data_IF_071847533850
#
_entry.id   IF_071847533850
#
_cell.length_a   1.000
_cell.length_b   1.000
_cell.length_c   1.000
_cell.angle_alpha   90.00
_cell.angle_beta   90.00
_cell.angle_gamma   90.00
#
_symmetry.space_group_name_H-M   'P 1'
#
loop_
_entity.id
_entity.type
_entity.pdbx_description
1 polymer ?
#
# COMPACT_ATOMS: atom_id res chain seq x y z
N UNK A 1 19.88 -13.76 -35.99
CA UNK A 1 19.16 -15.27 -35.48
C UNK A 1 19.70 -15.00 -33.54
N UNK A 2 18.40 -15.30 -32.84
CA UNK A 2 18.96 -14.96 -31.25
C UNK A 2 19.59 -16.21 -30.87
N UNK A 3 20.70 -15.38 -29.88
CA UNK A 3 21.88 -16.16 -29.54
C UNK A 3 21.45 -16.73 -27.77
N UNK A 4 20.85 -17.93 -27.61
CA UNK A 4 20.89 -18.18 -25.82
C UNK A 4 22.61 -18.24 -25.24
N UNK A 5 22.73 -17.21 -24.38
CA UNK A 5 23.43 -16.68 -23.54
C UNK A 5 23.62 -17.70 -22.38
N UNK A 6 22.92 -18.20 -21.99
CA UNK A 6 22.72 -18.51 -20.76
C UNK A 6 21.71 -19.63 -20.47
N UNK A 7 21.57 -20.68 -19.70
CA UNK A 7 20.32 -21.77 -19.59
C UNK A 7 20.67 -22.37 -17.93
N UNK A 8 19.59 -22.04 -17.47
CA UNK A 8 19.46 -22.93 -16.05
C UNK A 8 18.47 -24.10 -15.75
N UNK A 9 18.66 -25.28 -16.21
CA UNK A 9 17.01 -26.30 -15.91
C UNK A 9 16.99 -26.00 -14.44
N UNK A 10 15.70 -26.36 -14.28
CA UNK A 10 15.10 -27.29 -12.77
C UNK A 10 14.76 -27.88 -12.62
N UNK A 11 14.35 -28.78 -11.76
CA UNK A 11 14.01 -29.82 -11.74
C UNK A 11 12.68 -30.14 -11.57
N UNK A 12 11.81 -29.32 -11.95
CA UNK A 12 10.61 -29.26 -12.54
C UNK A 12 10.46 -29.02 -13.86
N UNK A 13 11.41 -29.27 -14.68
CA UNK A 13 11.54 -28.95 -16.08
C UNK A 13 11.89 -27.82 -16.58
N UNK A 14 10.97 -26.27 -16.03
CA UNK A 14 11.00 -25.29 -15.79
C UNK A 14 12.48 -24.45 -16.09
N UNK A 15 13.34 -23.80 -17.08
CA UNK A 15 14.37 -23.16 -17.23
C UNK A 15 14.06 -21.80 -17.49
N UNK A 16 14.88 -21.16 -16.90
CA UNK A 16 15.69 -19.91 -16.80
C UNK A 16 16.68 -19.81 -18.24
N UNK A 17 16.43 -18.93 -18.75
CA UNK A 17 17.11 -18.59 -20.33
C UNK A 17 17.77 -17.28 -20.51
N UNK A 18 18.65 -16.90 -21.27
CA UNK A 18 19.02 -15.97 -21.08
C UNK A 18 19.37 -15.57 -22.94
N UNK A 19 18.62 -14.75 -23.53
CA UNK A 19 19.61 -14.72 -25.35
C UNK A 19 19.77 -13.16 -25.68
N UNK A 20 20.64 -13.13 -26.34
CA UNK A 20 20.69 -11.72 -26.95
C UNK A 20 19.82 -11.96 -28.44
N UNK A 21 18.99 -10.98 -28.48
CA UNK A 21 18.48 -10.77 -29.86
C UNK A 21 18.60 -9.60 -30.43
N UNK A 22 19.28 -9.67 -31.61
CA UNK A 22 19.74 -8.41 -32.13
C UNK A 22 20.31 -7.06 -31.39
N UNK A 23 21.13 -7.47 -30.21
CA UNK A 23 21.46 -6.65 -29.32
C UNK A 23 20.41 -6.50 -28.05
N UNK A 24 19.40 -6.66 -27.85
CA UNK A 24 18.27 -6.55 -26.81
C UNK A 24 18.54 -8.02 -26.16
N UNK A 25 18.96 -8.13 -24.97
CA UNK A 25 19.23 -9.31 -23.26
C UNK A 25 17.52 -9.15 -23.33
N UNK A 26 17.15 -10.82 -23.59
CA UNK A 26 15.80 -11.08 -23.17
C UNK A 26 15.86 -12.03 -22.27
N UNK A 27 14.83 -12.19 -21.03
CA UNK A 27 14.82 -13.12 -20.00
C UNK A 27 13.87 -14.05 -20.02
N UNK A 28 13.78 -15.58 -20.03
CA UNK A 28 12.39 -16.13 -19.99
C UNK A 28 12.70 -17.03 -18.50
N UNK A 29 11.84 -16.83 -18.26
CA UNK A 29 11.12 -18.09 -17.12
C UNK A 29 10.37 -19.42 -17.34
N UNK A 30 9.85 -19.49 -18.18
CA UNK A 30 9.14 -20.19 -18.63
C UNK A 30 9.89 -21.37 -19.98
N UNK A 31 11.15 -21.52 -19.94
CA UNK A 31 11.74 -22.65 -20.80
C UNK A 31 11.41 -21.72 -22.17
N UNK A 32 11.87 -20.57 -21.84
CA UNK A 32 11.48 -19.95 -23.70
C UNK A 32 10.20 -19.75 -23.87
N UNK A 33 9.57 -19.90 -23.43
CA UNK A 33 8.20 -19.75 -24.66
C UNK A 33 7.65 -18.00 -24.36
N UNK A 34 8.35 -17.39 -23.53
CA UNK A 34 7.89 -15.91 -23.03
C UNK A 34 8.97 -15.61 -23.42
N UNK A 35 9.64 -13.98 -24.22
CA UNK A 35 10.58 -13.83 -23.74
C UNK A 35 10.27 -11.76 -23.11
N UNK A 36 11.11 -11.53 -22.41
CA UNK A 36 11.00 -10.36 -21.98
C UNK A 36 12.66 -9.42 -22.14
N UNK A 37 12.51 -8.20 -22.48
CA UNK A 37 13.37 -7.67 -22.63
C UNK A 37 13.98 -6.76 -21.07
N UNK A 38 15.35 -7.00 -21.06
CA UNK A 38 15.71 -6.65 -19.40
C UNK A 38 15.06 -5.22 -19.28
N UNK A 39 15.07 -4.09 -20.01
CA UNK A 39 14.79 -2.65 -19.90
C UNK A 39 12.97 -2.93 -19.74
N UNK A 40 12.07 -3.60 -20.56
CA UNK A 40 10.86 -4.24 -20.16
C UNK A 40 10.91 -4.84 -18.50
N UNK A 41 11.87 -5.51 -17.99
CA UNK A 41 11.72 -5.83 -16.68
C UNK A 41 11.74 -5.06 -15.61
N UNK A 42 12.69 -4.21 -16.07
CA UNK A 42 13.15 -2.83 -14.75
C UNK A 42 11.87 -1.98 -15.10
N UNK A 43 10.67 -1.67 -16.12
CA UNK A 43 10.09 -0.58 -16.45
C UNK A 43 8.64 -1.32 -15.76
N UNK A 44 8.74 -2.26 -15.86
CA UNK A 44 7.89 -3.47 -15.33
C UNK A 44 7.57 -3.32 -13.69
N UNK A 45 8.88 -3.58 -13.50
CA UNK A 45 8.88 -3.42 -11.76
C UNK A 45 8.40 -2.06 -11.51
N UNK A 46 9.06 -0.70 -11.99
CA UNK A 46 8.71 0.11 -11.42
C UNK A 46 7.38 0.62 -11.94
N UNK A 47 6.76 0.19 -12.48
CA UNK A 47 5.44 0.16 -13.03
C UNK A 47 4.32 -0.07 -12.01
N UNK A 48 4.33 -1.33 -11.22
CA UNK A 48 4.27 -2.09 -10.01
C UNK A 48 4.60 -1.39 -8.83
N UNK A 49 4.95 -0.66 -8.45
CA UNK A 49 5.75 -0.45 -7.05
C UNK A 49 4.53 0.55 -6.20
N UNK A 50 3.51 0.82 -6.76
CA UNK A 50 2.65 1.91 -6.82
C UNK A 50 1.20 1.08 -7.49
N UNK A 51 -0.07 2.26 -6.45
CA UNK A 51 -1.28 2.26 -7.21
C UNK A 51 -1.89 3.55 -6.66
N UNK A 52 -2.25 3.79 -7.66
CA UNK A 52 -3.35 5.23 -7.31
C UNK A 52 -4.67 4.66 -7.37
N UNK A 53 -5.33 4.95 -6.24
CA UNK A 53 -6.17 4.06 -5.57
C UNK A 53 -7.37 5.22 -6.69
N UNK A 54 -8.61 4.74 -6.64
CA UNK A 54 -9.92 5.23 -7.02
C UNK A 54 -10.10 6.55 -6.33
N UNK A 55 -10.69 8.00 -6.56
CA UNK A 55 -11.67 8.59 -5.92
C UNK A 55 -13.35 8.06 -6.14
N UNK A 56 -13.35 7.46 -4.80
CA UNK A 56 -14.50 6.81 -4.99
C UNK A 56 -15.04 6.11 -3.09
N UNK A 57 -15.96 6.77 -2.88
CA UNK A 57 -16.89 6.00 -1.35
C UNK A 57 -16.13 5.03 -0.56
N UNK A 58 -15.64 3.91 -1.63
CA UNK A 58 -15.27 2.80 -1.32
C UNK A 58 -13.56 2.25 -2.08
N UNK A 59 -12.93 1.90 -1.38
CA UNK A 59 -11.84 1.35 -2.13
C UNK A 59 -11.47 0.07 -1.45
N UNK A 60 -11.38 -0.72 -2.36
CA UNK A 60 -10.98 -2.40 -1.26
C UNK A 60 -9.52 -2.71 -1.76
N UNK A 61 -8.79 -3.14 -0.77
CA UNK A 61 -7.11 -3.47 -1.32
C UNK A 61 -7.46 -4.94 -1.39
N UNK A 62 -6.42 -5.09 -2.56
CA UNK A 62 -6.02 -6.34 -2.50
C UNK A 62 -4.61 -7.10 -1.97
N UNK A 63 -4.78 -8.44 -1.69
CA UNK A 63 -3.31 -9.48 -1.86
C UNK A 63 -2.65 -9.27 -2.54
N UNK A 64 -2.93 -8.91 -3.81
CA UNK A 64 -2.22 -8.72 -4.75
C UNK A 64 -1.43 -7.30 -5.00
N UNK A 65 -1.77 -6.69 -4.07
CA UNK A 65 -1.17 -5.30 -4.21
C UNK A 65 -0.22 -5.21 -3.07
N UNK A 66 -0.44 -6.19 -2.12
CA UNK A 66 1.29 -6.17 -1.28
C UNK A 66 2.02 -5.52 -1.55
N UNK A 67 3.15 -5.00 -0.50
CA UNK A 67 4.52 -4.30 -1.02
C UNK A 67 4.47 -3.07 -1.63
N UNK A 68 3.05 -3.00 -1.94
CA UNK A 68 3.09 -1.47 -2.74
C UNK A 68 2.10 -0.42 -2.22
N UNK A 69 3.06 0.94 -2.69
CA UNK A 69 2.61 1.93 -1.85
C UNK A 69 1.23 2.80 -2.76
N UNK A 70 0.53 2.74 -2.34
CA UNK A 70 -1.12 3.37 -2.81
C UNK A 70 -1.29 4.68 -2.36
N UNK A 71 -1.01 5.61 -3.73
CA UNK A 71 -1.94 6.94 -3.71
C UNK A 71 -3.07 7.16 -3.86
N UNK A 72 -3.21 7.87 -2.87
CA UNK A 72 -4.63 8.47 -2.26
C UNK A 72 -4.96 9.41 -3.36
N UNK A 73 -5.51 9.89 -4.16
CA UNK A 73 -6.02 11.68 -4.85
C UNK A 73 -6.65 12.41 -4.08
N UNK A 74 -7.51 13.64 -4.36
CA UNK A 74 -8.08 14.48 -3.90
C UNK A 74 -9.15 13.43 -4.11
N UNK A 75 -10.07 13.27 -2.96
CA UNK A 75 -11.39 12.95 -3.01
C UNK A 75 -12.61 13.77 -3.14
N UNK A 76 -13.62 13.87 -3.69
CA UNK A 76 -14.71 14.34 -3.87
C UNK A 76 -15.84 13.71 -2.85
N UNK A 77 -15.60 12.84 -1.83
CA UNK A 77 -16.48 11.97 -0.78
C UNK A 77 -14.97 11.10 0.06
N UNK A 78 -15.90 11.41 1.33
CA UNK A 78 -15.45 10.19 1.98
C UNK A 78 -14.69 9.02 1.53
N UNK A 79 -13.94 8.81 2.10
CA UNK A 79 -13.65 7.35 1.50
C UNK A 79 -13.46 5.83 2.59
N UNK A 80 -13.72 5.05 2.31
CA UNK A 80 -13.71 4.01 3.02
C UNK A 80 -12.44 3.05 2.29
N UNK A 81 -11.36 2.41 2.94
CA UNK A 81 -10.19 1.72 2.23
C UNK A 81 -10.50 0.27 3.28
N UNK A 82 -10.89 -0.55 2.84
CA UNK A 82 -10.85 -2.19 3.22
C UNK A 82 -9.83 -2.88 2.87
N UNK A 83 -8.80 -3.09 4.36
CA UNK A 83 -7.47 -4.15 3.75
C UNK A 83 -8.58 -5.34 3.57
N UNK A 84 -7.45 -6.57 2.94
CA UNK A 84 -8.41 -7.81 2.55
C UNK A 84 -8.30 -8.47 3.67
N UNK A 85 -8.58 -9.72 3.57
CA UNK A 85 -8.69 -10.78 4.82
C UNK A 85 -6.94 -10.79 5.14
N UNK A 86 -6.79 -10.89 6.57
CA UNK A 86 -5.58 -10.68 7.05
C UNK A 86 -4.85 -12.25 6.81
N UNK A 87 -4.06 -12.01 6.34
CA UNK A 87 -2.91 -12.89 5.71
C UNK A 87 -0.78 -12.79 6.40
N UNK A 88 -0.21 -13.79 6.78
CA UNK A 88 1.54 -13.22 7.21
C UNK A 88 2.10 -12.64 5.97
N UNK A 89 2.61 -11.68 5.99
CA UNK A 89 3.74 -10.81 5.53
C UNK A 89 2.91 -9.56 4.40
N UNK A 90 1.45 -9.57 4.40
CA UNK A 90 0.52 -8.57 3.68
C UNK A 90 1.12 -7.61 4.27
N UNK A 91 1.46 -6.57 3.22
CA UNK A 91 2.09 -4.93 3.97
C UNK A 91 1.63 -4.46 2.85
N UNK A 92 1.10 -2.94 3.19
CA UNK A 92 0.82 -1.88 2.50
C UNK A 92 1.12 -0.12 2.83
N UNK A 93 1.31 0.98 2.10
CA UNK A 93 1.62 1.78 2.53
C UNK A 93 0.66 2.65 1.43
N UNK A 94 0.14 3.42 2.54
CA UNK A 94 -0.74 4.70 1.73
C UNK A 94 -0.30 6.31 2.17
N UNK A 95 -0.30 6.71 0.74
CA UNK A 95 0.01 8.52 0.83
C UNK A 95 -0.97 8.66 0.30
N UNK A 96 -1.36 10.13 1.18
CA UNK A 96 -1.90 11.02 0.54
C UNK A 96 -1.36 12.01 -0.89
N UNK A 97 -1.69 11.83 -2.14
CA UNK A 97 -1.41 12.96 -3.00
C UNK A 97 -1.72 13.98 -3.67
N UNK A 98 -2.90 13.92 -2.48
CA UNK A 98 -3.67 15.35 -3.04
C UNK A 98 -2.84 16.84 -2.81
N UNK A 99 -2.84 18.02 -2.81
CA UNK A 99 -2.79 19.11 -2.45
C UNK A 99 -3.39 19.50 -1.01
N UNK A 100 -3.17 20.46 -0.19
CA UNK A 100 -3.41 20.77 0.61
C UNK A 100 -4.82 20.83 1.23
N UNK A 101 -5.37 21.07 2.59
CA UNK A 101 -6.45 20.08 3.17
C UNK A 101 -7.59 19.84 2.48
N UNK A 102 -7.83 18.49 2.56
CA UNK A 102 -8.60 17.79 1.79
C UNK A 102 -9.99 18.11 2.98
N UNK A 103 -10.93 18.23 2.68
CA UNK A 103 -12.34 18.18 3.35
C UNK A 103 -12.80 16.60 3.49
N UNK A 104 -12.53 15.81 2.85
CA UNK A 104 -13.16 14.49 2.95
C UNK A 104 -12.33 13.35 3.77
N UNK A 105 -12.71 12.61 4.69
CA UNK A 105 -12.06 11.74 5.40
C UNK A 105 -11.29 10.05 5.09
N UNK A 106 -10.37 9.94 5.36
CA UNK A 106 -10.25 8.47 5.20
C UNK A 106 -10.61 7.58 6.13
N UNK A 107 -11.44 6.49 5.77
CA UNK A 107 -11.54 5.35 6.57
C UNK A 107 -10.91 3.89 6.44
N UNK A 108 -10.06 3.64 7.24
CA UNK A 108 -9.38 1.81 7.09
C UNK A 108 -9.98 0.73 8.04
N UNK A 109 -10.50 -0.05 6.93
CA UNK A 109 -10.67 -1.06 7.65
C UNK A 109 -10.30 -2.24 7.46
N UNK A 110 -10.28 -3.14 8.55
CA UNK A 110 -9.10 -4.19 9.00
C UNK A 110 -9.44 -6.04 8.24
N UNK A 111 -10.61 -5.16 7.01
CA UNK A 111 -11.12 -6.26 6.12
C UNK A 111 -12.28 -7.25 7.12
N UNK A 112 -11.85 -7.09 8.96
CA UNK A 112 -12.86 -8.42 9.62
C UNK A 112 -12.68 -7.31 10.97
N UNK A 113 -14.35 -7.50 11.71
CA UNK A 113 -14.54 -7.37 13.09
C UNK A 113 -13.32 -7.90 13.97
N UNK A 114 -12.58 -8.89 13.67
CA UNK A 114 -12.21 -9.53 14.25
C UNK A 114 -10.60 -9.81 14.43
N UNK A 115 -10.21 -8.96 12.96
CA UNK A 115 -8.81 -9.03 12.90
C UNK A 115 -8.67 -7.47 13.49
N UNK A 116 -7.79 -7.04 14.21
CA UNK A 116 -7.49 -5.54 15.07
C UNK A 116 -6.15 -4.94 14.68
N UNK A 117 -6.39 -3.54 14.75
CA UNK A 117 -5.23 -2.50 14.53
C UNK A 117 -4.23 -2.90 16.05
N UNK A 118 -3.08 -2.65 15.77
CA UNK A 118 -1.50 -2.79 16.80
C UNK A 118 -1.18 -1.52 16.56
N UNK A 119 -0.26 -0.43 17.56
CA UNK A 119 0.40 0.18 16.85
C UNK A 119 0.06 1.64 17.56
N UNK A 120 0.42 2.56 16.31
CA UNK A 120 -0.02 4.20 16.57
C UNK A 120 0.23 4.86 15.85
N UNK A 121 -0.23 6.41 15.59
CA UNK A 121 -0.21 7.38 14.51
C UNK A 121 0.56 8.52 15.06
N UNK A 122 0.39 9.19 14.68
CA UNK A 122 1.00 10.74 14.83
C UNK A 122 0.27 11.92 14.17
N UNK A 123 -0.03 12.04 14.62
CA UNK A 123 -0.76 13.75 13.99
C UNK A 123 -0.01 14.92 13.98
N UNK A 124 0.12 15.52 13.24
CA UNK A 124 0.74 17.02 13.43
C UNK A 124 -0.51 18.37 13.00
N UNK A 125 -0.63 18.81 13.48
CA UNK A 125 -1.67 19.86 13.96
C UNK A 125 -0.53 21.39 13.05
N UNK A 126 -1.11 21.47 11.48
CA UNK A 126 -0.46 22.62 11.06
C UNK A 126 -0.95 23.53 11.61
N UNK A 127 -2.18 24.07 11.26
CA UNK A 127 -2.47 25.47 12.09
C UNK A 127 -2.67 25.95 13.88
N UNK A 128 -1.57 24.89 13.78
CA UNK A 128 -1.62 25.38 15.68
C UNK A 128 0.07 25.80 15.76
N UNK A 129 0.09 26.69 16.52
CA UNK A 129 1.33 27.76 16.68
C UNK A 129 2.34 27.06 18.47
N UNK A 130 1.49 26.08 18.57
CA UNK A 130 1.59 25.47 19.69
C UNK A 130 3.00 24.17 19.68
N UNK A 131 2.77 23.46 18.20
CA UNK A 131 3.49 22.22 17.95
C UNK A 131 2.51 21.23 18.74
N UNK A 132 1.33 21.01 18.17
CA UNK A 132 0.37 20.20 18.75
C UNK A 132 0.76 18.62 18.04
N UNK A 133 1.79 17.94 18.65
CA UNK A 133 1.84 16.71 17.95
C UNK A 133 1.33 15.72 18.90
N UNK A 134 0.21 15.05 18.54
CA UNK A 134 -0.91 14.06 19.33
C UNK A 134 -0.07 12.65 18.75
N UNK A 135 -0.46 11.69 20.16
CA UNK A 135 -0.26 10.03 19.36
C UNK A 135 -1.53 9.59 20.01
N UNK A 136 -1.97 8.66 19.04
CA UNK A 136 -2.93 8.04 18.98
C UNK A 136 -2.62 6.51 18.78
N UNK A 137 -3.02 5.65 19.57
CA UNK A 137 -3.26 4.27 19.89
C UNK A 137 -4.70 3.46 19.97
N UNK A 138 -4.52 2.36 18.90
CA UNK A 138 -5.75 1.61 19.03
C UNK A 138 -5.42 0.86 20.69
N UNK A 139 -6.63 0.30 21.23
CA UNK A 139 -6.64 -1.11 22.22
C UNK A 139 -5.67 -1.82 22.04
N UNK A 140 -6.20 -2.46 20.82
CA UNK A 140 -5.34 -4.06 20.21
C UNK A 140 -6.06 -5.11 20.33
N UNK A 141 -7.31 -4.93 20.96
CA UNK A 141 -8.71 -5.90 21.24
C UNK A 141 -9.47 -5.45 20.66
N UNK A 142 -9.96 -4.95 20.04
CA UNK A 142 -11.49 -4.47 19.46
C UNK A 142 -11.37 -3.60 18.59
N UNK A 143 -9.96 -2.62 18.20
CA UNK A 143 -10.41 -1.81 17.32
C UNK A 143 -10.17 -2.43 15.88
N UNK A 144 -11.07 -2.48 14.90
CA UNK A 144 -10.90 -2.93 13.31
C UNK A 144 -11.56 -1.67 12.54
N UNK A 145 -11.24 -0.44 12.81
CA UNK A 145 -11.14 0.22 12.25
C UNK A 145 -10.67 1.70 12.86
N UNK A 146 -10.27 2.18 11.83
CA UNK A 146 -9.34 3.37 12.22
C UNK A 146 -9.96 4.31 11.03
N UNK A 147 -10.20 5.94 11.42
CA UNK A 147 -10.70 7.49 11.29
C UNK A 147 -9.33 8.20 10.91
N UNK A 148 -9.57 8.71 9.91
CA UNK A 148 -8.79 10.25 9.93
C UNK A 148 -9.36 11.26 9.09
N UNK A 149 -9.55 12.02 10.01
CA UNK A 149 -10.29 12.95 9.40
C UNK A 149 -9.46 14.27 8.65
N UNK A 150 -9.85 15.04 7.43
CA UNK A 150 -9.66 15.50 6.89
C UNK A 150 -7.71 15.94 6.91
N UNK A 151 -7.29 14.59 5.86
CA UNK A 151 -5.73 14.80 5.93
C UNK A 151 -5.50 15.58 4.79
N UNK A 152 -4.55 16.33 5.27
CA UNK A 152 -3.59 16.98 4.60
C UNK A 152 -2.38 16.44 3.58
N UNK A 153 -1.82 17.05 2.61
CA UNK A 153 -0.85 16.57 1.66
C UNK A 153 0.69 16.30 2.52
N UNK A 154 0.77 14.79 2.85
CA UNK A 154 2.04 14.31 3.45
C UNK A 154 1.45 13.06 4.41
N UNK A 155 0.38 13.01 4.77
CA UNK A 155 -0.36 12.02 5.94
C UNK A 155 -0.06 10.64 4.54
N UNK A 156 0.43 10.06 5.29
CA UNK A 156 1.19 8.38 5.39
C UNK A 156 0.47 7.73 6.01
N UNK A 157 0.12 6.36 5.83
CA UNK A 157 -0.42 5.19 6.68
C UNK A 157 0.58 3.97 6.31
N UNK A 158 0.92 3.15 7.45
CA UNK A 158 1.68 1.50 6.67
C UNK A 158 0.55 0.50 7.45
N UNK A 159 0.74 -0.44 7.08
CA UNK A 159 -0.02 -1.54 7.43
C UNK A 159 0.87 -2.99 7.29
N UNK A 160 1.28 -3.78 8.66
CA UNK A 160 1.93 -4.71 8.10
C UNK A 160 0.67 -5.79 9.10
N UNK A 161 1.41 -7.21 8.44
CA UNK A 161 -0.07 -8.02 8.65
C UNK A 161 0.39 -9.92 9.00
N UNK A 162 0.23 -10.47 10.41
CA UNK A 162 0.78 -10.95 11.17
C UNK A 162 0.19 -12.24 10.90
N UNK A 163 -0.71 -12.41 10.17
CA UNK A 163 -2.25 -13.51 9.97
C UNK A 163 -2.78 -13.10 10.62
N UNK A 164 -3.01 -12.24 11.61
CA UNK A 164 -4.56 -12.18 12.55
C UNK A 164 -4.62 -10.54 12.73
N UNK A 165 -3.57 -10.05 13.22
CA UNK A 165 -3.31 -8.49 13.25
C UNK A 165 -3.30 -7.65 12.37
N UNK A 166 -3.19 -6.46 12.24
CA UNK A 166 -2.67 -5.45 11.42
C UNK A 166 -1.85 -4.42 12.49
N UNK A 167 -0.70 -4.63 12.15
CA UNK A 167 -0.06 -3.59 12.81
C UNK A 167 0.25 -2.04 12.27
N UNK A 168 -0.19 -1.03 12.16
CA UNK A 168 -0.34 0.01 11.74
C UNK A 168 0.77 1.27 12.40
N UNK A 169 1.13 1.97 11.19
CA UNK A 169 2.49 3.09 11.76
C UNK A 169 1.97 4.21 10.90
N UNK A 170 1.82 5.85 11.43
CA UNK A 170 1.29 6.54 10.64
C UNK A 170 1.98 7.93 10.90
N UNK A 171 2.15 9.04 10.02
CA UNK A 171 2.13 10.45 10.10
C UNK A 171 1.12 10.72 9.52
N UNK A 172 0.03 11.97 10.77
CA UNK A 172 -1.18 12.48 9.84
C UNK A 172 -1.25 13.74 10.12
N UNK A 173 -1.09 14.62 8.76
CA UNK A 173 -1.29 16.47 9.02
C UNK A 173 -2.37 16.51 8.83
N UNK A 174 -3.17 17.22 9.82
CA UNK A 174 -4.42 17.44 9.66
C UNK A 174 -4.83 19.05 10.74
N UNK A 175 -5.83 19.44 10.30
CA UNK A 175 -5.87 20.97 11.06
C UNK A 175 -7.03 20.43 11.88
N UNK A 176 -7.79 19.59 11.73
CA UNK A 176 -8.67 18.99 12.69
C UNK A 176 -8.10 18.69 14.34
N UNK A 177 -8.43 19.24 15.05
CA UNK A 177 -8.05 18.31 16.75
C UNK A 177 -8.64 17.47 16.64
N UNK A 178 -7.95 16.43 17.26
CA UNK A 178 -8.68 14.87 17.34
C UNK A 178 -8.80 13.94 16.03
N UNK A 179 -7.69 14.51 15.08
CA UNK A 179 -8.19 13.96 13.91
C UNK A 179 -8.46 12.17 13.67
N UNK A 180 -8.07 11.83 14.43
CA UNK A 180 -7.45 9.81 14.55
C UNK A 180 -8.75 9.71 16.05
N UNK A 181 -9.69 8.78 14.89
CA UNK A 181 -10.51 7.92 16.25
C UNK A 181 -9.97 6.09 15.83
N UNK A 182 -10.29 5.88 16.95
CA UNK A 182 -10.35 4.33 16.56
C UNK A 182 -11.94 3.63 17.00
N UNK A 183 -12.35 2.54 16.62
CA UNK A 183 -13.49 1.82 16.63
C UNK A 183 -14.18 0.64 16.21
N UNK A 184 -15.53 -0.10 16.22
CA UNK A 184 -15.16 -1.53 15.52
C UNK A 184 -16.07 -1.35 14.06
N UNK A 185 -15.81 -1.69 13.27
CA UNK A 185 -16.47 -2.16 11.92
C UNK A 185 -18.00 -2.61 12.10
#
# INVERSE_FOLDING_TARGET
MAKVLYRVDGPDGASFRVRDNSGVTEISLDSGTTWVAENQISALALATSFVVTTDAATYTVTAANSGKTHIIPNLTADCVLSLPTAAAGLNYRFIYGGNAADAQDWQFNSGSDTNFFIGGLVQHDPDNAGDDTVVYHPDGDSNSKINILTPDGGTWVEFYCDGTNWYVNASVISATDAAVTFADQ
#
